data_IF_028761832561
#
_entry.id   IF_028761832561
#
_cell.length_a   1.000
_cell.length_b   1.000
_cell.length_c   1.000
_cell.angle_alpha   90.00
_cell.angle_beta   90.00
_cell.angle_gamma   90.00
#
_symmetry.space_group_name_H-M   'P 1'
#
loop_
_entity.id
_entity.type
_entity.pdbx_description
1 polymer ?
#
# COMPACT_ATOMS: atom_id res chain seq x y z
N UNK A 1 -40.66 -21.56 -18.28
CA UNK A 1 -40.59 -19.93 -18.04
C UNK A 1 -39.56 -19.53 -16.76
N UNK A 2 -38.17 -19.60 -17.87
CA UNK A 2 -37.22 -19.57 -17.08
C UNK A 2 -36.29 -18.41 -16.79
N UNK A 3 -36.43 -17.36 -15.36
CA UNK A 3 -35.84 -16.32 -15.45
C UNK A 3 -34.10 -16.03 -15.82
N UNK A 4 -34.17 -15.61 -16.86
CA UNK A 4 -32.74 -15.49 -16.86
C UNK A 4 -31.98 -14.39 -15.07
N UNK A 5 -31.07 -15.17 -14.64
CA UNK A 5 -30.56 -14.39 -13.59
C UNK A 5 -29.01 -13.85 -14.73
N UNK A 6 -29.61 -12.71 -15.50
CA UNK A 6 -28.10 -11.70 -15.72
C UNK A 6 -27.20 -11.09 -14.40
N UNK A 7 -25.93 -11.72 -14.77
CA UNK A 7 -24.57 -11.30 -14.03
C UNK A 7 -24.52 -10.50 -15.28
N UNK A 8 -24.26 -9.59 -15.04
CA UNK A 8 -23.41 -8.66 -16.11
C UNK A 8 -21.83 -9.58 -15.85
N UNK A 9 -21.07 -9.37 -16.99
CA UNK A 9 -19.85 -9.23 -16.58
C UNK A 9 -19.08 -7.71 -15.51
N UNK A 10 -18.56 -8.01 -14.98
CA UNK A 10 -17.73 -7.01 -14.82
C UNK A 10 -16.08 -7.78 -15.15
N UNK A 11 -15.49 -7.42 -16.60
CA UNK A 11 -14.39 -7.69 -17.19
C UNK A 11 -13.72 -6.78 -16.88
N UNK A 12 -13.34 -6.86 -15.26
CA UNK A 12 -12.11 -6.36 -14.89
C UNK A 12 -10.80 -7.39 -14.48
N UNK A 13 -9.74 -7.32 -15.39
CA UNK A 13 -9.39 -8.78 -15.18
C UNK A 13 -7.91 -8.50 -14.14
N UNK A 14 -8.34 -8.85 -13.11
CA UNK A 14 -8.25 -9.09 -12.04
C UNK A 14 -7.35 -9.74 -11.74
N UNK A 15 -5.29 -9.58 -10.88
CA UNK A 15 -4.35 -10.56 -10.89
C UNK A 15 -3.56 -10.35 -9.38
N UNK A 16 -2.70 -11.37 -9.04
CA UNK A 16 -2.15 -10.96 -7.47
C UNK A 16 -0.97 -10.29 -8.35
N UNK A 17 -0.33 -8.65 -7.47
CA UNK A 17 1.09 -8.27 -7.80
C UNK A 17 1.61 -8.36 -6.82
N UNK A 18 1.31 -8.79 -5.40
CA UNK A 18 1.86 -9.12 -4.73
C UNK A 18 1.56 -9.62 -2.98
N UNK A 19 2.12 -10.37 -3.03
CA UNK A 19 1.43 -11.43 -1.44
C UNK A 19 2.21 -10.90 -0.29
N UNK A 20 1.61 -10.54 0.97
CA UNK A 20 2.17 -10.27 2.43
C UNK A 20 1.64 -11.78 3.10
N UNK A 21 2.33 -11.77 4.51
CA UNK A 21 2.31 -12.21 5.63
C UNK A 21 0.73 -11.67 6.26
N UNK A 22 -0.44 -12.23 7.24
CA UNK A 22 -1.28 -11.76 7.99
C UNK A 22 -2.46 -11.04 6.58
N UNK A 23 -3.05 -12.12 5.52
CA UNK A 23 -3.65 -11.85 4.33
C UNK A 23 -3.65 -10.70 3.85
N UNK A 24 -2.60 -10.08 3.81
CA UNK A 24 -2.14 -8.85 2.97
C UNK A 24 -1.35 -9.10 1.82
N UNK A 25 -2.35 -7.90 0.97
CA UNK A 25 -1.85 -8.43 -0.63
C UNK A 25 -2.08 -6.72 -1.34
N UNK A 26 -1.23 -7.38 -2.32
CA UNK A 26 -1.81 -5.90 -3.31
C UNK A 26 -2.33 -6.59 -4.77
N UNK A 27 -3.81 -6.40 -5.56
CA UNK A 27 -3.97 -6.85 -7.02
C UNK A 27 -3.34 -5.70 -7.65
N UNK A 28 -3.16 -6.60 -8.78
CA UNK A 28 -3.39 -5.19 -10.45
C UNK A 28 -4.45 -5.49 -10.46
N UNK A 29 -4.95 -4.32 -10.72
CA UNK A 29 -6.07 -4.34 -11.46
C UNK A 29 -5.91 -3.95 -12.93
N UNK A 30 -6.43 -4.44 -14.19
CA UNK A 30 -6.32 -4.34 -15.33
C UNK A 30 -7.72 -3.87 -15.81
N UNK A 31 -7.47 -2.30 -16.28
CA UNK A 31 -8.83 -1.61 -16.70
C UNK A 31 -8.83 -1.36 -17.94
N UNK A 32 -8.07 -1.72 -18.53
CA UNK A 32 -7.91 -1.89 -20.21
C UNK A 32 -9.53 -1.77 -21.14
N UNK A 33 -9.86 -3.42 -20.81
CA UNK A 33 -11.28 -3.62 -21.50
C UNK A 33 -12.72 -2.40 -21.16
N UNK A 34 -12.48 -1.74 -19.81
CA UNK A 34 -13.61 -0.80 -19.46
C UNK A 34 -12.86 0.68 -19.73
N UNK A 35 -11.48 1.06 -20.22
CA UNK A 35 -11.14 2.36 -20.56
C UNK A 35 -10.11 2.53 -21.30
N UNK A 36 -10.25 1.50 -22.52
CA UNK A 36 -8.85 1.86 -23.49
C UNK A 36 -7.88 1.20 -23.21
N UNK A 37 -6.99 0.96 -24.10
CA UNK A 37 -5.52 0.60 -23.95
C UNK A 37 -4.47 1.34 -23.16
N UNK A 38 -5.18 2.35 -23.06
CA UNK A 38 -4.22 3.70 -23.21
C UNK A 38 -4.26 4.04 -21.80
N UNK A 39 -5.14 3.61 -20.72
CA UNK A 39 -5.25 3.63 -19.76
C UNK A 39 -4.36 2.07 -19.19
N UNK A 40 -3.06 2.71 -18.05
CA UNK A 40 -2.04 1.47 -17.40
C UNK A 40 -3.30 1.05 -16.14
N UNK A 41 -2.63 -0.43 -15.14
CA UNK A 41 -3.31 -1.20 -14.43
C UNK A 41 -3.07 -0.06 -13.04
N UNK A 42 -4.12 -0.53 -12.43
CA UNK A 42 -4.32 0.19 -11.06
C UNK A 42 -3.59 -1.34 -9.89
N UNK A 43 -3.22 -0.89 -8.71
CA UNK A 43 -3.14 -1.38 -7.79
C UNK A 43 -3.64 -1.18 -6.70
N UNK A 44 -4.70 -2.09 -6.24
CA UNK A 44 -5.47 -2.07 -5.17
C UNK A 44 -4.39 -2.82 -4.13
N UNK A 45 -4.27 -1.93 -2.88
CA UNK A 45 -3.88 -2.81 -1.43
C UNK A 45 -4.99 -2.91 -0.59
N UNK A 46 -5.18 -4.36 -0.46
CA UNK A 46 -5.86 -5.16 0.52
C UNK A 46 -5.41 -5.88 2.10
N UNK A 47 -6.18 -5.35 3.04
CA UNK A 47 -5.47 -6.01 4.32
C UNK A 47 -6.75 -6.10 5.16
N UNK A 48 -6.76 -6.95 6.08
CA UNK A 48 -7.64 -7.32 7.08
C UNK A 48 -7.80 -5.94 7.61
N UNK A 49 -9.49 -5.90 8.13
CA UNK A 49 -9.99 -4.87 8.48
C UNK A 49 -9.48 -3.10 8.42
N UNK A 50 -8.40 -3.18 7.00
CA UNK A 50 -7.82 -1.53 6.38
C UNK A 50 -9.15 -1.16 5.28
N UNK A 51 -9.16 -0.06 5.21
CA UNK A 51 -9.91 0.24 3.89
C UNK A 51 -9.14 0.36 2.69
N UNK A 52 -9.57 -0.56 1.48
CA UNK A 52 -9.31 -0.57 0.83
C UNK A 52 -8.86 0.49 -0.11
N UNK A 53 -7.41 0.54 -0.65
CA UNK A 53 -6.88 1.76 -1.67
C UNK A 53 -6.08 1.51 -2.71
N UNK A 54 -6.28 2.33 -3.58
CA UNK A 54 -5.88 1.86 -4.96
C UNK A 54 -4.55 2.92 -5.81
N UNK A 55 -3.24 2.62 -6.48
CA UNK A 55 -2.37 3.48 -6.53
C UNK A 55 -2.01 3.33 -7.84
N UNK A 56 -1.60 4.26 -8.72
CA UNK A 56 -1.44 4.42 -10.17
C UNK A 56 -0.23 3.83 -10.34
N UNK A 57 0.95 3.55 -9.41
CA UNK A 57 2.07 2.94 -9.58
C UNK A 57 2.32 1.88 -8.68
N UNK A 58 2.73 0.78 -9.04
CA UNK A 58 2.88 -0.70 -7.85
C UNK A 58 4.13 -0.20 -7.25
N UNK A 59 5.00 0.59 -7.59
CA UNK A 59 5.89 0.98 -6.12
C UNK A 59 5.29 1.86 -4.96
N UNK A 60 4.41 3.01 -5.72
CA UNK A 60 3.03 3.23 -4.54
C UNK A 60 2.84 2.32 -3.66
N UNK A 61 2.23 1.42 -4.09
CA UNK A 61 0.98 0.34 -3.43
C UNK A 61 2.57 -0.14 -2.59
N UNK A 62 3.59 -0.58 -3.06
CA UNK A 62 4.06 -1.41 -1.80
C UNK A 62 4.95 -0.65 -0.93
N UNK A 63 5.16 0.10 -1.23
CA UNK A 63 5.82 1.35 -0.32
C UNK A 63 4.70 1.57 0.61
N UNK A 64 3.61 1.77 0.49
CA UNK A 64 2.36 1.94 1.36
C UNK A 64 2.46 0.40 2.23
N UNK A 65 2.42 -0.47 1.62
CA UNK A 65 2.48 -1.71 2.66
C UNK A 65 3.58 -2.00 3.39
N UNK A 66 4.82 -1.34 2.88
CA UNK A 66 6.17 -1.52 3.76
C UNK A 66 5.58 -0.38 5.21
N UNK A 67 5.16 0.71 4.99
CA UNK A 67 4.30 1.02 5.87
C UNK A 67 3.49 0.90 6.87
N UNK A 68 2.32 -0.07 6.41
CA UNK A 68 1.47 -0.62 6.83
C UNK A 68 2.32 -1.45 7.81
N UNK A 69 3.34 -2.55 7.45
CA UNK A 69 3.68 -3.38 8.21
C UNK A 69 4.75 -2.63 9.16
N UNK A 70 5.19 -1.92 9.39
CA UNK A 70 6.36 -0.43 9.90
C UNK A 70 5.62 0.05 11.44
N UNK A 71 4.07 0.24 10.78
CA UNK A 71 3.19 0.69 12.03
C UNK A 71 2.13 -0.16 12.64
N UNK A 72 2.53 -1.31 12.27
CA UNK A 72 1.84 -2.56 12.75
C UNK A 72 0.28 -2.54 12.31
N UNK A 73 0.00 -2.01 11.21
CA UNK A 73 -1.46 -2.22 10.41
C UNK A 73 -2.38 -0.80 10.95
N UNK A 74 -1.38 0.71 10.57
CA UNK A 74 -2.45 1.61 11.00
C UNK A 74 -3.59 1.67 10.06
N UNK A 75 -4.65 2.84 10.56
CA UNK A 75 -6.04 3.27 9.94
C UNK A 75 -5.94 4.46 9.65
N UNK A 76 -6.56 4.20 8.29
CA UNK A 76 -6.96 5.54 7.63
C UNK A 76 -8.68 6.05 8.47
N UNK A 77 -9.12 5.36 8.51
CA UNK A 77 -10.54 5.43 9.07
C UNK A 77 -10.50 6.96 9.86
N UNK A 78 -11.31 8.14 9.73
CA UNK A 78 -11.32 9.43 10.41
C UNK A 78 -10.32 10.26 10.41
N UNK A 79 -8.81 9.63 9.40
CA UNK A 79 -7.90 10.88 9.40
C UNK A 79 -8.47 11.60 8.13
N UNK A 80 -9.59 11.57 7.52
CA UNK A 80 -10.06 12.19 6.56
C UNK A 80 -9.31 12.66 5.15
N UNK A 81 -9.80 13.13 4.19
CA UNK A 81 -9.05 12.83 2.65
C UNK A 81 -7.67 13.86 2.55
N UNK A 82 -6.94 14.42 3.62
CA UNK A 82 -5.83 14.92 3.98
C UNK A 82 -5.18 14.81 5.41
N UNK A 83 -5.70 13.57 5.86
CA UNK A 83 -4.87 13.33 7.09
C UNK A 83 -3.91 12.32 7.17
N UNK A 84 -3.37 12.33 8.21
CA UNK A 84 -1.81 11.81 8.19
C UNK A 84 -2.60 10.86 10.10
N UNK A 85 -2.58 8.98 9.00
CA UNK A 85 -2.80 8.83 10.28
C UNK A 85 -1.40 8.60 12.00
N UNK A 86 -2.59 8.85 12.71
CA UNK A 86 -2.06 8.92 14.22
C UNK A 86 -0.71 7.59 14.39
N UNK A 87 -0.80 6.21 14.21
CA UNK A 87 0.31 5.49 13.98
C UNK A 87 1.34 5.77 13.28
N UNK A 88 1.76 6.52 11.97
CA UNK A 88 2.53 6.85 11.35
C UNK A 88 3.21 8.06 11.81
N UNK A 89 2.12 8.94 12.79
CA UNK A 89 3.14 10.04 13.16
C UNK A 89 3.32 9.40 14.33
N UNK A 90 3.23 8.74 15.06
CA UNK A 90 4.07 7.94 16.38
C UNK A 90 5.56 7.28 16.15
N UNK A 91 5.37 6.27 14.74
CA UNK A 91 6.26 5.48 13.84
C UNK A 91 7.39 6.20 14.28
N UNK A 92 7.75 7.38 13.42
CA UNK A 92 8.31 8.56 13.56
C UNK A 92 8.90 9.08 12.26
N UNK A 93 9.59 10.23 11.59
CA UNK A 93 10.04 10.97 11.02
C UNK A 93 10.04 10.34 9.20
N UNK A 94 11.02 8.99 9.81
CA UNK A 94 11.03 8.34 8.15
C UNK A 94 9.60 7.53 7.70
N UNK A 95 9.13 7.03 8.80
CA UNK A 95 7.78 6.47 8.06
C UNK A 95 6.72 7.41 8.00
N UNK A 96 6.81 8.49 8.71
CA UNK A 96 5.91 9.59 7.86
C UNK A 96 6.53 10.01 6.50
N UNK A 97 7.61 10.44 6.40
CA UNK A 97 8.32 10.17 5.26
C UNK A 97 7.62 9.47 3.72
N UNK A 98 7.74 8.09 4.29
CA UNK A 98 7.96 7.37 3.70
C UNK A 98 5.98 7.40 3.42
N UNK A 99 5.11 7.32 4.02
CA UNK A 99 3.91 7.52 3.81
C UNK A 99 3.30 8.76 3.17
N UNK A 100 3.99 9.91 3.47
CA UNK A 100 3.81 10.88 2.32
C UNK A 100 4.02 10.79 0.98
N UNK A 101 4.99 10.14 0.65
CA UNK A 101 5.51 9.63 -1.02
C UNK A 101 4.30 8.55 -1.42
N UNK A 102 3.51 8.37 -0.52
CA UNK A 102 2.65 7.53 -0.99
C UNK A 102 1.39 8.24 -1.24
N UNK A 103 1.06 9.39 -1.33
CA UNK A 103 0.21 10.54 -1.18
C UNK A 103 0.13 10.82 -2.63
N UNK A 104 -0.71 10.97 -3.55
CA UNK A 104 -0.52 11.73 -5.13
C UNK A 104 -0.06 12.86 -5.16
N UNK A 105 -0.29 13.79 -4.29
CA UNK A 105 0.52 15.40 -4.02
C UNK A 105 1.92 15.26 -3.93
N UNK A 106 2.38 14.09 -3.41
CA UNK A 106 3.95 14.66 -2.76
C UNK A 106 4.93 13.46 -3.12
N UNK A 107 5.74 14.77 -3.96
CA UNK A 107 7.13 14.23 -4.52
C UNK A 107 8.15 13.84 -4.04
N UNK A 108 8.95 13.36 -3.84
CA UNK A 108 10.40 13.46 -2.99
C UNK A 108 10.79 14.80 -2.81
N UNK A 109 11.09 15.77 -3.60
CA UNK A 109 11.40 17.15 -3.65
C UNK A 109 10.32 18.29 -2.34
N UNK A 110 9.12 18.06 -2.51
CA UNK A 110 8.16 18.07 -1.88
C UNK A 110 8.28 17.95 -0.52
N UNK A 111 8.18 16.41 -0.54
CA UNK A 111 9.00 15.67 0.96
C UNK A 111 9.92 16.35 1.28
N UNK A 112 10.92 16.43 0.99
CA UNK A 112 12.20 16.84 1.20
C UNK A 112 12.13 18.47 1.70
N UNK A 113 11.81 19.19 0.95
CA UNK A 113 11.45 20.72 1.49
C UNK A 113 10.80 20.59 2.66
N UNK A 114 9.25 20.16 2.83
CA UNK A 114 8.85 19.62 4.42
C UNK A 114 9.64 19.64 5.51
N UNK A 115 10.17 18.34 5.43
CA UNK A 115 10.98 17.82 6.26
C UNK A 115 12.44 18.80 5.88
N UNK A 116 12.80 19.98 5.56
CA UNK A 116 14.00 20.53 5.73
C UNK A 116 15.38 19.83 5.26
N UNK A 117 15.15 19.12 4.32
CA UNK A 117 16.19 18.27 4.17
C UNK A 117 16.64 18.31 2.45
N UNK A 118 17.86 17.32 2.42
CA UNK A 118 17.67 16.94 0.94
C UNK A 118 17.42 15.85 0.64
N UNK A 119 16.52 15.61 -0.74
CA UNK A 119 16.24 14.21 -1.66
C UNK A 119 16.99 12.90 -1.10
N UNK A 120 18.13 12.98 -1.17
CA UNK A 120 18.82 12.21 -0.91
C UNK A 120 18.85 11.18 1.14
N UNK A 121 18.42 11.94 1.72
CA UNK A 121 18.22 12.06 3.08
C UNK A 121 16.59 11.48 2.96
N UNK A 122 15.49 11.93 2.07
CA UNK A 122 14.85 11.28 2.21
C UNK A 122 14.66 9.47 1.45
N UNK A 123 15.16 9.66 0.43
CA UNK A 123 15.52 8.13 -0.12
C UNK A 123 15.95 7.12 0.93
N UNK A 124 16.37 7.79 2.26
CA UNK A 124 17.66 6.95 3.31
C UNK A 124 16.57 6.78 4.15
N UNK A 125 15.25 7.44 4.30
CA UNK A 125 14.22 7.08 5.43
C UNK A 125 13.66 6.29 4.74
N UNK A 126 13.10 6.20 3.50
CA UNK A 126 12.14 4.82 2.50
C UNK A 126 13.45 3.90 2.74
N UNK A 127 14.41 3.48 2.55
CA UNK A 127 15.14 2.56 2.78
C UNK A 127 14.83 1.72 3.76
N UNK A 128 14.97 2.81 5.17
CA UNK A 128 14.81 1.97 6.40
C UNK A 128 13.36 1.81 6.79
N UNK A 129 12.57 2.34 6.37
CA UNK A 129 11.02 1.83 6.52
C UNK A 129 10.66 0.16 5.65
N UNK A 130 11.79 0.47 5.09
CA UNK A 130 11.50 -1.42 3.69
C UNK A 130 12.13 -2.29 4.70
N UNK A 131 13.45 -2.18 5.29
CA UNK A 131 14.40 -2.75 5.93
C UNK A 131 13.37 -3.17 7.43
N UNK A 132 12.69 -2.22 8.01
CA UNK A 132 11.59 -2.59 8.50
C UNK A 132 10.78 -3.80 8.32
N UNK A 133 9.97 -3.06 7.01
CA UNK A 133 8.74 -3.93 7.02
C UNK A 133 9.31 -5.11 6.53
N UNK A 134 10.09 -5.29 5.90
CA UNK A 134 10.82 -6.75 5.68
C UNK A 134 11.50 -7.72 6.65
N UNK A 135 12.15 -7.05 7.82
CA UNK A 135 12.49 -7.89 9.23
C UNK A 135 10.79 -8.00 9.58
N UNK A 136 9.90 -7.33 9.90
CA UNK A 136 9.25 -7.62 10.56
C UNK A 136 7.77 -8.56 9.48
N UNK A 137 8.00 -8.93 8.30
CA UNK A 137 7.17 -9.87 7.71
C UNK A 137 8.38 -11.70 7.83
N UNK A 138 9.22 -11.07 7.75
CA UNK A 138 9.82 -12.14 7.43
C UNK A 138 9.65 -12.99 9.36
N UNK A 139 9.83 -12.22 10.24
CA UNK A 139 9.52 -12.68 11.53
C UNK A 139 8.37 -13.50 11.48
N UNK A 140 7.04 -12.69 11.11
CA UNK A 140 5.60 -13.03 10.85
C UNK A 140 5.45 -14.30 9.96
N UNK A 141 6.39 -14.40 9.03
CA UNK A 141 6.62 -16.32 8.37
C UNK A 141 7.33 -17.05 9.31
N UNK A 142 8.34 -16.72 9.84
CA UNK A 142 9.28 -17.94 10.88
C UNK A 142 8.57 -18.54 11.96
N UNK A 143 7.53 -17.83 12.50
CA UNK A 143 6.70 -17.84 13.88
C UNK A 143 5.32 -18.55 12.99
N UNK A 144 5.25 -18.20 11.92
CA UNK A 144 3.62 -19.10 11.34
C UNK A 144 4.05 -20.36 11.08
N UNK A 145 5.47 -20.85 10.51
CA UNK A 145 6.12 -22.02 10.68
C UNK A 145 6.36 -22.75 11.64
N UNK A 146 6.76 -22.54 12.57
CA UNK A 146 6.85 -22.63 13.97
C UNK A 146 5.69 -22.81 14.94
N UNK A 147 4.22 -22.86 14.51
CA UNK A 147 3.22 -23.19 14.82
C UNK A 147 2.15 -23.81 14.29
N UNK A 148 2.66 -24.11 13.50
CA UNK A 148 2.31 -25.62 12.42
C UNK A 148 2.82 -26.90 12.44
N UNK A 149 3.42 -27.40 13.34
CA UNK A 149 4.31 -28.61 13.46
C UNK A 149 3.75 -28.94 14.89
#
# INVERSE_FOLDING_TARGET
MSRADSHPPDSTAESIHREYPLDVRIVEVDESEQHGDDVGPRYRFEAPQHVEIEFEAAETAELYADVYFDTNGFQEAGTGDRGIPPEVVQAGRDTLAAYMLTQPMADEYFVASFFGKKPSRIQRYVSWVQDRAEEIRAGVEAEGIESAD
#
